data_IF_228919885822
#
_entry.id   IF_228919885822
#
_cell.length_a   1.000
_cell.length_b   1.000
_cell.length_c   1.000
_cell.angle_alpha   90.00
_cell.angle_beta   90.00
_cell.angle_gamma   90.00
#
_symmetry.space_group_name_H-M   'P 1'
#
loop_
_entity.id
_entity.type
_entity.pdbx_description
1 polymer ?
#
# COMPACT_ATOMS: atom_id res chain seq x y z
N UNK A 1 1.29 33.26 -23.43
CA UNK A 1 1.04 33.01 -21.53
C UNK A 1 0.58 31.48 -21.53
N UNK A 2 2.31 30.54 -21.03
CA UNK A 2 2.45 29.49 -21.07
C UNK A 2 2.08 29.04 -19.28
N UNK A 3 0.78 28.72 -19.16
CA UNK A 3 0.51 28.75 -17.53
C UNK A 3 0.54 27.09 -17.05
N UNK A 4 1.30 26.38 -18.32
CA UNK A 4 1.49 25.15 -18.11
C UNK A 4 2.88 24.92 -18.01
N UNK A 5 3.38 25.41 -16.86
CA UNK A 5 5.05 25.00 -16.71
C UNK A 5 4.69 23.19 -15.97
N UNK A 6 5.98 22.95 -16.92
CA UNK A 6 6.17 21.13 -16.55
C UNK A 6 5.88 20.65 -15.79
N UNK A 7 4.41 19.66 -15.89
CA UNK A 7 4.78 18.92 -13.79
C UNK A 7 6.07 18.15 -13.77
N UNK A 8 6.82 18.97 -12.23
CA UNK A 8 7.84 18.47 -12.31
C UNK A 8 7.45 17.45 -11.30
N UNK A 9 8.57 16.40 -11.37
CA UNK A 9 8.61 15.06 -11.22
C UNK A 9 8.03 14.90 -9.15
N UNK A 10 8.86 15.92 -9.15
CA UNK A 10 8.60 16.53 -6.90
C UNK A 10 7.26 16.78 -7.54
N UNK A 11 6.54 17.57 -8.35
CA UNK A 11 4.85 17.86 -8.11
C UNK A 11 4.07 16.48 -8.13
N UNK A 12 4.60 15.58 -8.97
CA UNK A 12 3.57 14.38 -8.88
C UNK A 12 3.80 13.74 -7.94
N UNK A 13 4.85 13.49 -7.11
CA UNK A 13 5.01 13.02 -6.06
C UNK A 13 4.65 13.48 -4.58
N UNK A 14 4.64 14.89 -5.00
CA UNK A 14 4.21 15.68 -3.99
C UNK A 14 2.20 15.42 -3.50
N UNK A 15 1.95 15.18 -4.96
CA UNK A 15 0.33 14.83 -5.08
C UNK A 15 0.35 13.68 -4.69
N UNK A 16 1.22 12.58 -5.20
CA UNK A 16 0.67 11.15 -4.19
C UNK A 16 0.66 10.92 -2.59
N UNK A 17 1.61 11.86 -1.84
CA UNK A 17 1.88 12.17 -0.80
C UNK A 17 0.39 12.56 -0.43
N UNK A 18 0.33 13.53 -0.89
CA UNK A 18 -1.23 14.44 -0.21
C UNK A 18 -2.11 13.53 -0.46
N UNK A 19 -2.61 12.66 -1.47
CA UNK A 19 -2.92 12.20 -1.84
C UNK A 19 -3.77 10.93 -0.79
N UNK A 20 -2.17 10.39 -0.17
CA UNK A 20 -2.50 9.40 0.43
C UNK A 20 -2.43 9.50 1.83
N UNK A 21 -2.32 11.03 2.53
CA UNK A 21 -2.66 11.74 3.50
C UNK A 21 -4.16 11.74 4.06
N UNK A 22 -4.46 12.27 2.61
CA UNK A 22 -5.55 12.74 2.93
C UNK A 22 -6.53 11.51 2.42
N UNK A 23 -6.83 10.45 1.94
CA UNK A 23 -7.26 9.17 2.16
C UNK A 23 -7.04 8.23 3.44
N UNK A 24 -5.88 8.61 3.91
CA UNK A 24 -5.45 8.04 5.61
C UNK A 24 -6.61 8.52 6.49
N UNK A 25 -6.21 10.09 6.51
CA UNK A 25 -7.18 10.53 7.45
C UNK A 25 -8.67 10.85 7.47
N UNK A 26 -9.00 10.72 6.18
CA UNK A 26 -10.92 10.73 5.53
C UNK A 26 -11.06 9.45 5.60
N UNK A 27 -10.62 7.94 5.16
CA UNK A 27 -11.28 6.83 5.59
C UNK A 27 -10.87 6.24 7.34
N UNK A 28 -9.55 7.09 8.40
CA UNK A 28 -9.49 6.53 9.73
C UNK A 28 -10.55 7.33 9.85
N UNK A 29 -10.73 8.10 9.87
CA UNK A 29 -11.97 9.58 10.66
C UNK A 29 -13.28 8.68 10.29
N UNK A 30 -13.66 8.33 9.02
CA UNK A 30 -14.85 8.46 8.95
C UNK A 30 -15.33 6.92 8.44
N UNK A 31 -14.76 6.17 8.74
CA UNK A 31 -14.36 4.40 8.02
C UNK A 31 -15.32 4.55 7.04
N UNK A 32 -15.56 3.57 6.07
CA UNK A 32 -16.20 2.90 5.17
C UNK A 32 -16.28 1.80 4.45
N UNK A 33 -16.33 1.62 3.19
CA UNK A 33 -16.42 0.05 2.54
C UNK A 33 -15.33 0.37 1.46
N UNK A 34 -14.90 0.26 0.62
CA UNK A 34 -14.17 -0.02 -0.63
C UNK A 34 -14.82 -1.43 -1.51
N UNK A 35 -15.35 -1.17 -2.24
CA UNK A 35 -15.92 -1.90 -3.71
C UNK A 35 -14.92 -2.49 -4.54
N UNK A 36 -14.67 -3.82 -4.34
CA UNK A 36 -13.51 -4.24 -5.39
C UNK A 36 -12.43 -3.42 -5.79
N UNK A 37 -11.85 -2.91 -4.66
CA UNK A 37 -10.86 -1.83 -4.57
C UNK A 37 -10.63 -0.66 -5.72
N UNK A 38 -11.92 -0.29 -5.84
CA UNK A 38 -11.81 0.52 -7.05
C UNK A 38 -12.71 1.68 -6.24
N UNK A 39 -14.11 1.50 -5.38
CA UNK A 39 -15.01 2.58 -4.64
C UNK A 39 -14.82 2.82 -2.97
N UNK A 40 -14.36 3.72 -3.09
CA UNK A 40 -14.72 4.09 -1.45
C UNK A 40 -15.55 4.85 -1.21
N UNK A 41 -16.48 4.67 0.37
CA UNK A 41 -17.60 4.79 0.35
C UNK A 41 -18.08 5.15 1.54
N UNK A 42 -17.39 6.69 2.43
CA UNK A 42 -17.61 6.66 4.01
C UNK A 42 -18.97 6.28 4.52
N UNK A 43 -18.88 5.84 5.54
CA UNK A 43 -20.38 5.32 6.24
C UNK A 43 -21.08 6.21 6.79
N UNK A 44 -20.32 7.47 6.94
CA UNK A 44 -20.59 8.63 7.80
C UNK A 44 -20.40 9.72 6.92
N UNK A 45 -21.11 10.20 6.69
CA UNK A 45 -20.96 11.80 5.87
C UNK A 45 -20.48 11.46 4.27
N UNK A 46 -21.28 10.77 3.54
CA UNK A 46 -21.37 10.13 2.38
C UNK A 46 -20.34 11.54 1.34
N UNK A 47 -20.69 12.85 1.37
CA UNK A 47 -20.02 13.93 1.00
C UNK A 47 -18.79 14.04 1.38
N UNK A 48 -18.24 13.68 2.16
CA UNK A 48 -16.55 13.85 2.67
C UNK A 48 -15.82 12.89 1.66
N UNK A 49 -16.64 12.25 1.08
CA UNK A 49 -16.23 11.36 -0.22
C UNK A 49 -15.18 12.25 -1.10
N UNK A 50 -16.02 13.08 -1.58
CA UNK A 50 -15.60 14.17 -2.64
C UNK A 50 -14.41 15.08 -2.16
N UNK A 51 -13.36 14.78 -1.56
CA UNK A 51 -12.53 14.99 -1.01
C UNK A 51 -11.11 14.07 -1.47
N UNK A 52 -11.05 12.86 -0.84
CA UNK A 52 -10.10 11.99 -1.17
C UNK A 52 -10.28 11.14 -2.84
N UNK A 53 -11.82 11.61 -3.74
CA UNK A 53 -11.93 11.46 -4.84
C UNK A 53 -10.84 12.82 -5.78
N UNK A 54 -11.41 13.97 -5.01
CA UNK A 54 -10.93 15.32 -5.96
C UNK A 54 -9.10 15.06 -6.08
N UNK A 55 -9.05 15.01 -4.78
CA UNK A 55 -6.93 14.28 -4.81
C UNK A 55 -6.63 12.71 -5.60
N UNK A 56 -7.57 11.80 -5.83
CA UNK A 56 -6.80 10.93 -6.64
C UNK A 56 -7.06 11.35 -8.13
N UNK A 57 -8.56 11.90 -8.54
CA UNK A 57 -8.45 12.37 -9.58
C UNK A 57 -7.04 13.27 -10.44
N UNK A 58 -6.80 14.54 -9.28
CA UNK A 58 -5.74 15.34 -9.47
C UNK A 58 -4.57 14.76 -9.73
N UNK A 59 -4.23 13.77 -8.61
CA UNK A 59 -2.83 13.09 -8.64
C UNK A 59 -2.76 12.35 -9.70
N UNK A 60 -3.84 11.14 -10.30
CA UNK A 60 -3.60 10.22 -11.22
C UNK A 60 -3.44 11.51 -12.45
N UNK A 61 -4.36 12.51 -12.95
CA UNK A 61 -3.93 13.04 -13.93
C UNK A 61 -2.97 14.14 -14.18
N UNK A 62 -1.94 14.56 -13.30
CA UNK A 62 -1.32 14.93 -13.38
C UNK A 62 0.27 14.05 -13.26
N UNK A 63 0.17 12.89 -12.30
CA UNK A 63 0.96 11.79 -12.66
C UNK A 63 1.15 11.27 -13.88
N UNK A 64 -0.23 10.90 -14.59
CA UNK A 64 -0.23 10.22 -15.96
C UNK A 64 0.08 11.03 -17.00
N UNK A 65 0.25 12.88 -17.04
CA UNK A 65 0.49 13.45 -18.40
C UNK A 65 1.93 13.81 -17.81
N UNK A 66 2.70 13.36 -16.84
CA UNK A 66 4.22 13.61 -16.75
C UNK A 66 4.72 12.43 -16.61
N UNK A 67 4.15 11.29 -16.64
CA UNK A 67 4.83 9.40 -16.98
C UNK A 67 4.58 9.25 -19.03
N UNK A 68 3.43 9.87 -18.97
CA UNK A 68 3.52 9.57 -21.08
C UNK A 68 3.97 10.75 -21.47
N UNK A 69 4.34 11.52 -21.01
CA UNK A 69 5.79 12.65 -21.81
C UNK A 69 6.74 11.91 -21.64
N UNK A 70 7.41 11.32 -20.10
CA UNK A 70 8.55 10.97 -19.97
C UNK A 70 8.72 9.77 -20.66
N UNK A 71 7.96 8.60 -20.23
CA UNK A 71 7.94 7.04 -20.26
C UNK A 71 7.33 6.34 -21.35
N UNK A 72 6.45 7.21 -21.70
CA UNK A 72 5.12 6.23 -22.65
C UNK A 72 4.23 6.04 -21.95
N UNK A 73 3.24 5.59 -22.78
CA UNK A 73 2.11 4.79 -22.47
C UNK A 73 2.45 3.41 -21.91
N UNK A 74 3.37 2.70 -22.11
CA UNK A 74 3.67 1.45 -21.91
C UNK A 74 3.74 1.69 -20.49
N UNK A 75 4.80 2.97 -19.78
CA UNK A 75 5.56 2.81 -18.94
C UNK A 75 4.03 3.38 -17.49
N UNK A 76 3.35 4.36 -18.74
CA UNK A 76 2.22 5.25 -17.29
C UNK A 76 1.18 4.18 -17.32
N UNK A 77 0.61 3.26 -17.94
CA UNK A 77 -0.50 2.30 -17.39
C UNK A 77 -0.39 1.95 -16.33
N UNK A 78 1.54 0.78 -16.06
CA UNK A 78 1.47 -0.15 -15.50
C UNK A 78 1.49 1.07 -13.96
N UNK A 79 2.31 2.26 -13.91
CA UNK A 79 2.57 2.83 -13.23
C UNK A 79 0.81 3.76 -12.18
N UNK A 80 0.09 3.95 -13.21
CA UNK A 80 -1.31 4.76 -12.74
C UNK A 80 -1.57 3.27 -12.06
N UNK A 81 -2.09 1.88 -12.30
CA UNK A 81 -2.72 0.42 -11.68
C UNK A 81 -2.43 0.65 -10.14
N UNK A 82 -0.91 0.57 -9.84
CA UNK A 82 -0.51 0.02 -8.80
C UNK A 82 -0.46 1.93 -7.68
N UNK A 83 -0.67 2.57 -8.40
CA UNK A 83 -0.73 3.77 -7.59
C UNK A 83 -2.48 4.34 -7.36
N UNK A 84 -3.25 3.57 -8.28
CA UNK A 84 -5.10 3.31 -8.23
C UNK A 84 -5.01 2.26 -6.68
N UNK A 85 -4.01 1.51 -7.26
CA UNK A 85 -3.98 -0.17 -6.39
C UNK A 85 -3.52 0.68 -4.55
N UNK A 86 -2.63 1.58 -4.37
CA UNK A 86 -2.28 1.76 -3.19
C UNK A 86 -3.24 3.04 -2.71
N UNK A 87 -3.98 3.73 -3.23
CA UNK A 87 -5.05 4.67 -3.11
C UNK A 87 -6.24 3.39 -2.02
N UNK A 88 -6.41 3.00 -3.00
CA UNK A 88 -7.43 2.33 -2.46
C UNK A 88 -7.06 0.80 -1.24
N UNK A 89 -5.66 0.49 -1.18
CA UNK A 89 -5.47 -0.39 -0.18
C UNK A 89 -4.93 0.75 1.22
N UNK A 90 -4.82 2.40 0.78
CA UNK A 90 -5.03 2.65 2.09
C UNK A 90 -6.47 3.42 2.86
N UNK A 91 -7.40 3.01 1.65
CA UNK A 91 -8.65 3.55 2.04
C UNK A 91 -9.30 2.38 2.71
N UNK A 92 -9.30 0.90 2.33
CA UNK A 92 -9.74 -0.48 2.72
C UNK A 92 -8.98 -0.50 4.14
N UNK A 93 -7.34 -0.30 4.03
CA UNK A 93 -7.10 -0.42 5.72
C UNK A 93 -6.95 0.31 6.47
N UNK A 94 -7.26 1.55 6.32
CA UNK A 94 -8.12 2.57 7.09
C UNK A 94 -9.26 2.57 7.54
N UNK A 95 -10.22 1.95 6.88
CA UNK A 95 -11.37 1.85 6.86
C UNK A 95 -11.83 0.65 8.17
N UNK A 96 -10.64 -0.56 7.82
CA UNK A 96 -10.60 -1.51 8.49
C UNK A 96 -9.61 -1.16 10.03
N UNK A 97 -8.80 -0.52 9.84
CA UNK A 97 -8.08 0.11 11.41
C UNK A 97 -9.35 1.01 12.36
N UNK A 98 -9.91 1.78 11.87
CA UNK A 98 -10.77 2.78 12.40
C UNK A 98 -11.89 1.85 13.26
N UNK A 99 -12.55 0.74 12.83
CA UNK A 99 -13.42 0.11 13.76
C UNK A 99 -14.78 0.62 13.62
N UNK A 100 -15.01 1.58 12.85
CA UNK A 100 -16.18 2.15 12.41
C UNK A 100 -17.21 1.63 11.28
N UNK A 101 -16.98 -0.05 11.29
CA UNK A 101 -17.95 -0.75 10.44
C UNK A 101 -18.57 -1.78 10.53
N UNK A 102 -19.79 -2.05 9.91
CA UNK A 102 -20.90 -3.10 10.24
C UNK A 102 -20.04 -4.32 10.24
N UNK A 103 -20.41 -5.44 10.95
CA UNK A 103 -19.81 -7.13 10.39
C UNK A 103 -19.87 -7.63 9.55
N UNK A 104 -20.86 -7.50 9.07
CA UNK A 104 -21.14 -7.62 7.68
C UNK A 104 -20.10 -6.86 6.83
N UNK A 105 -19.72 -5.61 6.43
CA UNK A 105 -18.70 -4.96 5.92
C UNK A 105 -17.15 -5.37 6.22
N UNK A 106 -16.90 -6.54 7.44
CA UNK A 106 -15.35 -6.56 7.29
C UNK A 106 -15.02 -7.70 6.27
N UNK A 107 -15.99 -8.52 5.45
CA UNK A 107 -15.65 -9.49 4.55
C UNK A 107 -15.21 -8.31 3.55
N UNK A 108 -16.05 -7.45 3.15
CA UNK A 108 -15.65 -6.43 1.97
C UNK A 108 -14.66 -5.90 2.04
N UNK A 109 -14.35 -5.20 3.67
CA UNK A 109 -12.84 -4.84 3.45
C UNK A 109 -11.52 -5.30 3.40
N UNK A 110 -11.46 -7.08 3.96
CA UNK A 110 -10.32 -8.11 3.90
C UNK A 110 -10.61 -8.51 2.49
N UNK A 111 -11.44 -8.65 1.55
CA UNK A 111 -11.38 -8.81 0.52
C UNK A 111 -11.05 -7.89 -0.46
N UNK A 112 -11.25 -6.19 -0.42
CA UNK A 112 -10.77 -4.87 -0.94
C UNK A 112 -9.52 -5.20 -1.25
N UNK A 113 -8.97 -5.42 0.25
CA UNK A 113 -7.27 -5.76 0.42
C UNK A 113 -6.73 -6.06 0.03
N UNK A 114 -7.06 -7.69 -0.78
CA UNK A 114 -6.64 -8.28 -1.26
C UNK A 114 -6.68 -7.83 -3.02
N UNK A 115 -7.85 -7.44 -3.10
CA UNK A 115 -8.38 -6.94 -4.22
C UNK A 115 -6.65 -5.53 -4.58
N UNK A 116 -6.77 -4.65 -3.97
CA UNK A 116 -6.00 -3.61 -4.30
C UNK A 116 -4.46 -4.23 -4.03
N UNK A 117 -3.96 -5.17 -3.31
CA UNK A 117 -2.89 -5.80 -3.47
C UNK A 117 -2.63 -5.98 -4.74
N UNK A 118 -3.55 -7.05 -5.61
CA UNK A 118 -3.10 -7.66 -6.43
C UNK A 118 -3.08 -6.70 -7.37
N UNK A 119 -3.81 -5.23 -7.72
CA UNK A 119 -3.82 -3.75 -8.83
C UNK A 119 -2.06 -3.36 -8.14
N UNK A 120 -1.58 -3.91 -7.17
CA UNK A 120 0.06 -3.21 -6.71
C UNK A 120 0.60 -3.89 -7.51
N UNK A 121 0.69 -5.37 -6.82
CA UNK A 121 1.62 -6.16 -7.66
C UNK A 121 1.41 -6.65 -9.51
N UNK A 122 0.64 -6.77 -9.58
CA UNK A 122 0.15 -6.42 -11.44
C UNK A 122 1.01 -5.10 -11.64
N UNK A 123 0.87 -3.69 -11.27
CA UNK A 123 0.90 -2.50 -11.55
C UNK A 123 2.86 -3.08 -11.48
N UNK A 124 3.34 -3.17 -10.11
CA UNK A 124 4.23 -3.33 -10.39
C UNK A 124 5.27 -4.96 -11.19
N UNK A 125 4.82 -5.24 -11.52
CA UNK A 125 4.91 -6.49 -11.99
C UNK A 125 5.25 -6.16 -13.60
N UNK A 126 4.36 -5.54 -14.36
CA UNK A 126 3.96 -4.75 -15.51
C UNK A 126 5.12 -4.34 -15.35
N UNK A 127 5.02 -2.74 -15.06
CA UNK A 127 6.58 -1.79 -14.70
C UNK A 127 7.75 -2.67 -14.90
N UNK A 128 7.89 -3.66 -14.53
CA UNK A 128 9.54 -4.21 -14.16
C UNK A 128 9.81 -5.24 -15.36
N UNK A 129 8.53 -5.69 -15.91
CA UNK A 129 8.87 -6.80 -17.44
C UNK A 129 8.94 -5.79 -18.29
N UNK A 130 8.05 -4.29 -18.53
CA UNK A 130 8.76 -3.59 -19.53
C UNK A 130 9.66 -3.22 -19.60
N UNK A 131 10.45 -2.53 -18.39
CA UNK A 131 11.84 -2.16 -18.21
C UNK A 131 13.09 -3.70 -18.12
N UNK A 132 12.51 -4.33 -18.25
CA UNK A 132 13.42 -5.53 -18.31
C UNK A 132 14.63 -5.43 -17.26
N UNK A 133 13.64 -4.81 -15.95
CA UNK A 133 14.53 -4.95 -14.50
C UNK A 133 13.55 -5.88 -13.67
N UNK A 134 14.23 -6.42 -12.35
CA UNK A 134 14.11 -7.10 -11.62
C UNK A 134 12.72 -6.30 -10.65
N UNK A 135 11.57 -6.82 -10.18
CA UNK A 135 10.75 -5.98 -9.19
C UNK A 135 11.61 -6.07 -7.65
N UNK A 136 12.06 -4.62 -7.94
CA UNK A 136 13.44 -3.74 -7.48
C UNK A 136 13.48 -4.39 -5.88
N UNK A 137 12.65 -4.23 -4.58
CA UNK A 137 12.56 -4.77 -3.49
C UNK A 137 12.40 -6.45 -3.49
N UNK A 138 11.98 -7.08 -4.12
CA UNK A 138 12.02 -8.69 -4.10
C UNK A 138 12.54 -8.77 -4.98
N UNK A 139 13.30 -8.53 -5.59
CA UNK A 139 14.52 -8.96 -6.29
C UNK A 139 15.37 -8.93 -5.25
N UNK A 140 15.75 -8.24 -4.95
CA UNK A 140 16.31 -7.40 -3.81
C UNK A 140 16.32 -9.21 -1.98
N UNK A 141 15.25 -9.20 -2.04
CA UNK A 141 14.72 -9.97 -0.75
C UNK A 141 15.36 -11.51 -1.29
N UNK A 142 14.92 -11.72 -2.26
CA UNK A 142 15.42 -13.29 -3.32
C UNK A 142 16.92 -13.86 -3.50
N UNK A 143 17.88 -12.69 -2.97
CA UNK A 143 19.43 -13.03 -2.72
C UNK A 143 19.47 -13.54 -1.76
N UNK A 144 20.32 -14.86 -1.26
CA UNK A 144 20.48 -15.64 -0.49
C UNK A 144 20.65 -15.05 1.18
N UNK A 145 21.55 -13.88 1.05
CA UNK A 145 21.96 -13.41 2.29
C UNK A 145 20.09 -12.61 3.24
N UNK A 146 19.34 -12.20 2.32
CA UNK A 146 18.05 -11.72 2.68
C UNK A 146 16.96 -12.46 2.76
N UNK A 147 17.16 -13.31 2.00
CA UNK A 147 15.75 -14.43 2.57
C UNK A 147 15.33 -15.69 3.96
N UNK A 148 16.62 -14.82 4.97
CA UNK A 148 16.53 -15.83 5.92
C UNK A 148 15.58 -14.81 7.20
N UNK A 149 15.91 -13.16 6.46
CA UNK A 149 15.01 -12.50 7.66
C UNK A 149 13.61 -12.19 7.05
N UNK A 150 13.46 -12.43 5.56
CA UNK A 150 11.62 -12.85 5.05
C UNK A 150 11.18 -14.15 5.88
N UNK A 151 11.87 -14.92 5.76
CA UNK A 151 11.50 -15.93 5.97
C UNK A 151 11.33 -16.56 7.88
N UNK A 152 12.20 -15.69 8.37
CA UNK A 152 11.93 -15.40 9.62
C UNK A 152 10.83 -14.66 10.11
N UNK A 153 10.52 -13.32 9.20
CA UNK A 153 9.49 -12.39 9.48
C UNK A 153 8.31 -13.02 9.38
N UNK A 154 7.77 -14.30 8.35
CA UNK A 154 6.87 -15.02 7.93
C UNK A 154 6.60 -15.88 9.01
N UNK A 155 7.86 -16.69 9.80
CA UNK A 155 7.30 -17.48 11.05
C UNK A 155 6.79 -16.69 11.84
N UNK A 156 7.33 -15.80 12.22
CA UNK A 156 6.78 -14.76 13.40
C UNK A 156 5.22 -14.71 13.03
N UNK A 157 4.70 -13.99 11.67
CA UNK A 157 3.72 -13.78 11.30
C UNK A 157 2.50 -15.17 12.00
N UNK A 158 3.08 -16.40 11.01
CA UNK A 158 2.42 -17.22 11.13
C UNK A 158 2.50 -17.98 13.04
N UNK A 159 3.17 -17.62 13.75
CA UNK A 159 3.38 -17.72 15.04
C UNK A 159 1.90 -17.01 15.54
N UNK A 160 1.73 -15.61 15.08
CA UNK A 160 1.10 -14.98 15.23
C UNK A 160 -1.19 -15.05 15.29
N UNK A 161 -0.65 -15.66 13.86
CA UNK A 161 -2.11 -16.41 13.34
C UNK A 161 -2.48 -17.99 14.11
N UNK A 162 -1.25 -18.07 14.95
CA UNK A 162 -2.15 -19.42 15.58
C UNK A 162 -3.48 -19.09 16.10
N UNK A 163 -3.79 -17.95 16.43
CA UNK A 163 -4.93 -17.66 17.53
C UNK A 163 -5.68 -17.56 16.44
N UNK A 164 -6.17 -17.04 15.39
CA UNK A 164 -6.94 -17.33 14.63
C UNK A 164 -7.44 -19.02 14.21
N UNK A 165 -6.51 -19.82 14.58
CA UNK A 165 -7.28 -21.26 14.80
C UNK A 165 -7.44 -21.51 16.08
N UNK A 166 -6.92 -20.91 17.02
CA UNK A 166 -7.35 -21.61 18.41
C UNK A 166 -7.31 -20.15 19.70
N UNK A 167 -8.48 -20.01 19.50
CA UNK A 167 -8.73 -18.61 20.16
C UNK A 167 -8.42 -18.97 22.05
N UNK A 168 -7.55 -19.78 22.19
CA UNK A 168 -7.39 -20.18 23.44
C UNK A 168 -5.98 -19.65 23.76
N UNK A 169 -4.88 -19.16 22.62
CA UNK A 169 -3.72 -18.76 22.77
C UNK A 169 -4.40 -16.88 22.78
N UNK A 170 -3.25 -16.58 23.81
CA UNK A 170 -3.02 -15.32 24.76
C UNK A 170 -3.19 -14.13 23.41
N UNK A 171 -3.67 -13.30 23.62
CA UNK A 171 -4.07 -12.12 22.44
C UNK A 171 -2.42 -11.26 22.50
N UNK A 172 -1.75 -11.56 23.54
CA UNK A 172 -0.60 -10.54 23.90
C UNK A 172 0.14 -11.42 23.53
N UNK A 173 0.39 -12.94 23.46
CA UNK A 173 0.99 -13.61 22.57
C UNK A 173 1.44 -13.88 21.21
N UNK A 174 0.07 -13.41 20.20
CA UNK A 174 0.07 -13.20 19.33
C UNK A 174 0.70 -12.00 18.41
N UNK A 175 0.28 -10.69 19.11
CA UNK A 175 0.70 -9.61 19.31
C UNK A 175 2.06 -9.25 19.70
N UNK A 176 3.03 -9.94 20.92
CA UNK A 176 4.13 -10.22 20.66
C UNK A 176 4.88 -10.70 19.43
N UNK A 177 4.13 -11.59 18.88
CA UNK A 177 5.07 -12.30 17.59
C UNK A 177 4.35 -11.64 16.53
N UNK A 178 3.37 -11.15 16.34
CA UNK A 178 3.29 -10.13 15.14
C UNK A 178 4.33 -8.61 15.54
N UNK A 179 4.47 -8.06 16.45
CA UNK A 179 5.49 -7.43 16.17
C UNK A 179 6.79 -7.31 16.01
N UNK A 180 6.88 -8.61 16.58
CA UNK A 180 8.30 -9.60 16.61
C UNK A 180 8.99 -9.45 14.96
N UNK A 181 7.57 -10.17 14.16
CA UNK A 181 8.09 -10.00 12.89
C UNK A 181 8.63 -9.07 11.82
N UNK A 182 7.92 -7.74 12.28
CA UNK A 182 8.56 -6.44 12.13
C UNK A 182 10.12 -6.15 12.14
N UNK A 183 10.84 -6.93 12.99
CA UNK A 183 11.98 -6.92 13.15
C UNK A 183 13.42 -7.11 12.12
N UNK A 184 13.17 -8.32 11.55
CA UNK A 184 14.15 -9.22 10.56
C UNK A 184 12.94 -8.04 9.17
N UNK A 185 12.02 -7.76 8.88
CA UNK A 185 11.48 -6.76 8.34
C UNK A 185 12.41 -5.56 8.23
N UNK A 186 12.44 -4.70 9.26
CA UNK A 186 12.60 -3.40 9.26
C UNK A 186 14.63 -3.66 8.75
N UNK A 187 15.22 -4.91 9.22
CA UNK A 187 16.53 -5.14 9.24
C UNK A 187 16.54 -5.18 7.14
N UNK A 188 15.82 -5.83 6.66
CA UNK A 188 15.72 -6.29 5.46
C UNK A 188 15.25 -4.84 4.52
N UNK A 189 14.75 -3.59 4.93
CA UNK A 189 14.18 -2.54 4.08
C UNK A 189 15.16 -1.40 4.72
N UNK A 190 15.69 -1.51 5.99
CA UNK A 190 17.40 -0.71 6.03
C UNK A 190 18.11 -1.02 5.10
N UNK A 191 18.45 -2.83 4.90
CA UNK A 191 19.51 -2.89 4.05
C UNK A 191 19.53 -2.56 2.66
N UNK A 192 17.71 -2.57 2.19
CA UNK A 192 17.50 -2.08 0.73
C UNK A 192 18.10 -1.23 0.55
N UNK A 193 17.55 0.53 1.67
CA UNK A 193 17.55 1.65 1.53
C UNK A 193 18.94 1.80 1.95
N UNK A 194 19.81 1.61 2.33
CA UNK A 194 21.70 1.91 2.11
C UNK A 194 22.26 1.10 1.15
N UNK A 195 21.23 0.70 0.26
CA UNK A 195 22.08 -0.09 -0.76
C UNK A 195 21.31 0.87 -2.00
N UNK A 196 20.16 1.59 -2.16
CA UNK A 196 19.93 2.85 -2.80
C UNK A 196 20.34 3.94 -2.23
N UNK A 197 21.14 4.08 -1.08
CA UNK A 197 21.11 5.63 -0.80
C UNK A 197 21.60 7.00 -1.67
N UNK A 198 22.51 6.59 -3.18
CA UNK A 198 23.38 7.29 -3.41
C UNK A 198 22.39 7.90 -4.97
N UNK A 199 21.58 6.94 -4.82
CA UNK A 199 20.09 7.51 -6.09
C UNK A 199 18.77 7.91 -5.41
N UNK A 200 18.19 7.39 -4.51
CA UNK A 200 16.95 7.51 -4.04
C UNK A 200 16.16 6.11 -4.43
N UNK A 201 14.90 6.25 -3.66
CA UNK A 201 14.06 5.12 -4.14
C UNK A 201 13.37 5.02 -5.18
N UNK A 202 12.77 4.78 -5.93
CA UNK A 202 11.65 4.62 -7.17
C UNK A 202 10.89 4.44 -6.29
N UNK A 203 10.31 5.78 -7.06
CA UNK A 203 8.17 5.57 -6.49
C UNK A 203 7.56 3.67 -6.38
N UNK A 204 8.01 3.43 -7.84
CA UNK A 204 7.67 1.66 -7.44
C UNK A 204 7.97 0.94 -6.38
N UNK A 205 9.47 1.32 -5.41
CA UNK A 205 9.81 0.81 -4.10
C UNK A 205 9.33 1.77 -3.43
N UNK A 206 9.00 2.79 -3.25
CA UNK A 206 8.36 3.69 -2.34
C UNK A 206 6.87 3.21 -2.01
N UNK A 207 6.07 2.61 -3.15
CA UNK A 207 4.80 2.41 -2.96
C UNK A 207 4.82 0.89 -2.91
N UNK A 208 5.43 0.16 -2.99
CA UNK A 208 5.84 -1.36 -2.27
C UNK A 208 6.00 -1.24 -0.70
N UNK A 209 6.80 -0.35 -0.77
CA UNK A 209 7.08 -0.14 0.84
C UNK A 209 5.81 0.29 1.97
N UNK A 210 5.66 1.48 1.28
CA UNK A 210 3.91 1.75 2.15
C UNK A 210 3.15 0.74 1.77
N UNK A 211 2.89 -0.34 0.73
CA UNK A 211 1.76 -0.99 0.97
C UNK A 211 1.97 -2.12 2.09
N UNK A 212 3.47 -2.40 1.86
CA UNK A 212 3.39 -3.28 2.99
C UNK A 212 3.13 -2.86 4.32
N UNK A 213 3.83 -1.69 4.67
CA UNK A 213 3.02 -0.94 5.93
C UNK A 213 1.82 -0.89 6.05
N UNK A 214 0.97 -0.08 5.32
CA UNK A 214 -0.23 -0.21 5.39
C UNK A 214 -1.22 -2.10 5.78
N UNK A 215 -0.61 -2.38 4.99
CA UNK A 215 -1.29 -4.08 5.10
C UNK A 215 -1.01 -4.41 6.24
N UNK A 216 0.11 -4.34 6.85
CA UNK A 216 0.63 -4.83 8.16
C UNK A 216 0.06 -4.31 9.34
N UNK A 217 -0.41 -2.79 9.29
CA UNK A 217 -1.24 -2.09 10.26
C UNK A 217 -2.60 -3.11 10.31
N UNK A 218 -3.24 -3.36 9.13
CA UNK A 218 -4.77 -3.73 8.93
C UNK A 218 -4.42 -4.71 9.15
N UNK A 219 -3.40 -5.83 9.19
CA UNK A 219 -3.11 -7.32 9.48
C UNK A 219 -3.33 -7.12 11.05
N UNK A 220 -2.59 -6.38 12.16
CA UNK A 220 -2.23 -5.98 13.36
C UNK A 220 -4.13 -5.48 13.82
N UNK A 221 -4.61 -5.01 12.90
CA UNK A 221 -6.50 -4.94 13.63
C UNK A 221 -7.09 -6.37 13.25
N UNK A 222 -6.88 -7.06 12.54
CA UNK A 222 -7.52 -8.28 12.31
C UNK A 222 -7.21 -9.52 13.29
N UNK A 223 -6.33 -9.40 13.43
CA UNK A 223 -5.61 -10.39 14.84
C UNK A 223 -5.96 -10.10 16.18
N UNK A 224 -6.43 -8.80 16.40
CA UNK A 224 -7.23 -8.06 17.46
C UNK A 224 -8.63 -8.51 17.46
N UNK A 225 -9.39 -8.24 16.67
CA UNK A 225 -10.91 -8.55 16.56
C UNK A 225 -10.96 -10.05 17.40
#
# INVERSE_FOLDING_TARGET
MSIFRRPNEDIAISLIIGCFLTILLVSFNHGGTVYYGLLYVPYHEPLVAVVPYAYIIFSILIYFNYRLRSSGLLLALPSLLYITGFYFLTASSMSLISGKYEQTALYDLVSSIVYDLFFILLGLTLESIIKGEGLGFISFVVKNSNIDYLSTSIAFILLACTRLANKSIPMILSMFFALASWIPMAMLIRNYIKLNSNGGLKLSDMVLLASINVTYLAFLKLISL
#
